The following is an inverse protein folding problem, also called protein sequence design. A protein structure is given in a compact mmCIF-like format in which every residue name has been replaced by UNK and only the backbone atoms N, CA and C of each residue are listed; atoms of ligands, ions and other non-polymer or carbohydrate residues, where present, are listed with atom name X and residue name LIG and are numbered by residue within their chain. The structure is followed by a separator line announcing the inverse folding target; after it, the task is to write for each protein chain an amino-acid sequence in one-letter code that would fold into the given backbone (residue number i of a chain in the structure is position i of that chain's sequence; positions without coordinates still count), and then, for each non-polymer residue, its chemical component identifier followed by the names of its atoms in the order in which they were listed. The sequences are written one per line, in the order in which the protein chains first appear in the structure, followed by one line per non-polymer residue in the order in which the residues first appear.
data_IF_476607011585
#
_entry.id   IF_476607011585
#
_cell.length_a   1.000
_cell.length_b   1.000
_cell.length_c   1.000
_cell.angle_alpha   90.00
_cell.angle_beta   90.00
_cell.angle_gamma   90.00
#
_symmetry.space_group_name_H-M   'P 1'
#
loop_
_entity.id
_entity.type
_entity.pdbx_description
1 polymer ?
#
# COMPACT_ATOMS: atom_id res chain seq x y z
N UNK A 1 -23.41 1.36 13.43
CA UNK A 1 -22.01 0.78 14.16
C UNK A 1 -21.24 1.36 12.78
N UNK A 2 -19.94 2.33 12.40
CA UNK A 2 -19.15 2.12 11.40
C UNK A 2 -18.39 0.93 10.62
N UNK A 3 -18.80 0.89 9.30
CA UNK A 3 -18.26 -0.08 8.37
C UNK A 3 -17.26 0.56 7.35
N UNK A 4 -16.06 -0.13 7.50
CA UNK A 4 -15.41 0.36 6.22
C UNK A 4 -15.78 -0.97 5.46
N UNK A 5 -15.70 -1.27 3.97
CA UNK A 5 -15.92 -1.99 2.86
C UNK A 5 -14.55 -1.81 2.13
N UNK A 6 -13.60 -2.62 1.58
CA UNK A 6 -12.64 -2.51 0.75
C UNK A 6 -12.87 -3.19 -0.59
N UNK A 7 -13.52 -2.94 -1.62
CA UNK A 7 -14.12 -3.64 -2.83
C UNK A 7 -13.69 -2.88 -4.19
N UNK A 8 -14.01 -3.98 -4.91
CA UNK A 8 -13.76 -3.48 -6.16
C UNK A 8 -14.33 -2.92 -6.90
N UNK A 9 -13.55 -1.86 -7.63
CA UNK A 9 -14.66 -0.98 -9.00
C UNK A 9 -15.21 -2.61 -10.26
N UNK A 10 -15.95 -2.11 -9.53
CA UNK A 10 -17.06 -3.75 -10.87
C UNK A 10 -16.83 -2.97 -12.38
N UNK A 11 -17.60 -3.98 -12.82
CA UNK A 11 -17.66 -3.38 -14.43
C UNK A 11 -19.02 -4.34 -14.63
N UNK A 12 -20.12 -3.27 -15.49
CA UNK A 12 -21.24 -4.19 -15.76
C UNK A 12 -21.88 -3.49 -17.54
N UNK A 13 -21.82 -4.25 -18.34
CA UNK A 13 -21.99 -3.72 -19.61
C UNK A 13 -21.29 -2.45 -20.03
N UNK A 14 -19.64 -2.57 -19.79
CA UNK A 14 -18.85 -1.39 -20.28
C UNK A 14 -19.06 -0.22 -19.35
N UNK A 15 -19.37 -0.25 -18.21
CA UNK A 15 -19.68 0.96 -17.24
C UNK A 15 -19.29 0.56 -16.04
N UNK A 16 -18.75 1.17 -15.27
CA UNK A 16 -18.26 1.57 -13.88
C UNK A 16 -19.10 0.71 -13.07
N UNK A 17 -19.13 0.25 -12.04
CA UNK A 17 -19.90 -0.27 -11.18
C UNK A 17 -19.51 -0.22 -9.71
N UNK A 18 -20.30 0.68 -8.62
CA UNK A 18 -20.71 0.14 -7.06
C UNK A 18 -21.36 -1.17 -6.82
N UNK A 19 -21.15 -2.10 -6.45
CA UNK A 19 -22.11 -3.12 -5.81
C UNK A 19 -21.79 -2.89 -3.96
N UNK A 20 -22.79 -2.89 -3.87
CA UNK A 20 -23.03 -3.20 -1.99
C UNK A 20 -24.35 -3.59 -1.74
N UNK A 21 -23.72 -4.99 -0.51
CA UNK A 21 -24.82 -5.60 -0.03
C UNK A 21 -25.48 -5.66 1.13
N UNK A 22 -26.29 -6.28 1.47
CA UNK A 22 -26.29 -6.97 3.28
C UNK A 22 -26.95 -5.93 4.69
N UNK A 23 -26.26 -6.91 5.77
CA UNK A 23 -26.70 -5.76 6.99
C UNK A 23 -25.74 -5.13 7.28
N UNK A 24 -25.20 -4.25 6.78
CA UNK A 24 -23.67 -2.99 6.99
C UNK A 24 -25.42 -2.12 6.43
N UNK A 25 -25.93 -2.12 5.38
CA UNK A 25 -26.61 -1.28 4.75
C UNK A 25 -27.99 -1.23 5.93
N UNK A 26 -28.66 -1.63 5.80
CA UNK A 26 -29.88 -1.98 7.09
C UNK A 26 -29.48 -1.21 8.17
N UNK A 27 -28.40 -1.42 8.74
CA UNK A 27 -27.67 -0.77 10.27
C UNK A 27 -27.62 0.69 10.05
N UNK A 28 -27.29 1.24 8.89
CA UNK A 28 -27.17 2.36 8.30
C UNK A 28 -28.63 2.97 7.69
N UNK A 29 -29.55 2.31 7.98
CA UNK A 29 -30.66 3.10 7.19
C UNK A 29 -31.16 3.25 5.93
N UNK A 30 -30.44 2.32 5.52
CA UNK A 30 -30.52 1.79 3.47
C UNK A 30 -31.43 0.71 3.64
N UNK A 31 -32.52 1.00 3.74
CA UNK A 31 -33.76 -0.44 3.55
C UNK A 31 -34.33 -0.40 2.38
N UNK A 32 -34.66 -1.59 1.36
CA UNK A 32 -35.11 -2.07 0.29
C UNK A 32 -36.64 -1.09 -0.32
N UNK A 33 -36.56 -0.38 -1.24
CA UNK A 33 -37.35 0.26 -1.87
C UNK A 33 -37.55 1.94 -1.35
N UNK A 34 -36.30 2.41 -0.53
CA UNK A 34 -36.19 3.65 -0.46
C UNK A 34 -35.39 4.35 -1.35
N UNK A 35 -35.86 5.54 -1.52
CA UNK A 35 -34.48 6.37 -2.59
C UNK A 35 -33.61 7.19 -2.10
N UNK A 36 -32.31 7.32 -2.77
CA UNK A 36 -31.47 7.92 -2.38
C UNK A 36 -30.68 8.49 -3.76
N UNK A 37 -29.85 9.67 -3.39
CA UNK A 37 -29.08 10.08 -4.47
C UNK A 37 -27.69 10.14 -3.97
N UNK A 38 -26.72 10.26 -5.35
CA UNK A 38 -25.58 10.77 -5.06
C UNK A 38 -25.36 12.37 -5.00
N UNK A 39 -23.99 12.67 -4.59
CA UNK A 39 -23.11 13.79 -4.64
C UNK A 39 -21.87 13.50 -4.57
N UNK A 40 -21.41 14.27 -5.77
CA UNK A 40 -19.71 14.29 -5.71
C UNK A 40 -19.09 15.43 -4.59
N UNK A 41 -17.94 14.98 -3.93
CA UNK A 41 -17.45 15.93 -3.53
C UNK A 41 -16.12 15.54 -3.45
N UNK A 42 -15.53 16.60 -3.55
CA UNK A 42 -14.14 16.26 -3.87
C UNK A 42 -13.98 15.23 -5.36
N UNK A 43 -13.00 13.83 -4.50
CA UNK A 43 -12.51 12.74 -5.25
C UNK A 43 -13.50 11.85 -4.40
N UNK A 44 -14.47 11.85 -3.80
CA UNK A 44 -15.41 11.12 -3.66
C UNK A 44 -16.57 11.14 -4.34
N UNK A 45 -17.58 10.21 -4.08
CA UNK A 45 -18.60 9.62 -4.06
C UNK A 45 -19.47 9.65 -2.88
N UNK A 46 -20.39 10.63 -2.69
CA UNK A 46 -21.15 10.71 -1.22
C UNK A 46 -22.81 9.74 -1.40
N UNK A 47 -23.72 8.93 -0.89
CA UNK A 47 -24.72 8.35 -0.87
C UNK A 47 -25.72 8.89 -0.12
N UNK A 48 -26.59 9.42 0.25
CA UNK A 48 -27.81 9.35 0.99
C UNK A 48 -29.33 9.02 0.58
N UNK A 49 -29.84 8.36 1.72
CA UNK A 49 -31.29 8.21 1.37
C UNK A 49 -31.69 9.25 1.41
N UNK A 50 -32.79 9.70 0.63
CA UNK A 50 -33.69 11.04 0.25
C UNK A 50 -34.63 10.70 -0.32
N UNK A 51 -35.74 11.49 -0.05
CA UNK A 51 -37.32 10.90 -0.04
C UNK A 51 -37.74 11.21 -1.78
N UNK A 52 -37.08 12.27 -2.26
CA UNK A 52 -37.09 11.81 -3.78
C UNK A 52 -35.90 12.03 -4.25
N UNK A 53 -35.04 10.79 -3.82
CA UNK A 53 -33.99 10.79 -4.66
C UNK A 53 -34.46 9.89 -5.82
N UNK A 54 -32.61 10.02 -7.23
CA UNK A 54 -32.90 9.56 -8.36
C UNK A 54 -33.20 7.79 -8.47
N UNK A 55 -31.96 7.54 -7.16
CA UNK A 55 -31.81 5.82 -7.34
C UNK A 55 -32.49 5.33 -6.19
N UNK A 56 -33.21 4.23 -6.79
CA UNK A 56 -33.73 2.91 -5.63
C UNK A 56 -33.25 1.68 -4.85
N UNK A 57 -32.98 1.42 -3.37
CA UNK A 57 -32.52 0.44 -2.88
C UNK A 57 -33.39 -0.86 -3.38
N UNK A 58 -32.65 -1.47 -4.18
CA UNK A 58 -33.30 -2.99 -4.23
C UNK A 58 -33.33 -4.04 -3.47
N UNK A 59 -33.98 -4.83 -3.42
CA UNK A 59 -33.73 -6.52 -2.78
C UNK A 59 -33.35 -7.22 -3.47
N UNK A 60 -32.68 -8.34 -2.65
CA UNK A 60 -32.34 -9.82 -2.67
C UNK A 60 -32.91 -10.55 -1.65
N UNK A 61 -33.90 -11.63 -2.28
CA UNK A 61 -34.10 -12.52 -1.31
C UNK A 61 -33.30 -13.87 -1.40
N UNK A 62 -33.06 -14.59 -0.66
CA UNK A 62 -32.16 -15.57 -0.27
C UNK A 62 -32.37 -16.63 0.71
N UNK A 63 -32.73 -18.00 0.68
CA UNK A 63 -33.19 -18.68 1.95
C UNK A 63 -33.89 -17.87 2.74
N UNK A 64 -35.09 -16.97 2.48
CA UNK A 64 -36.24 -15.96 3.49
C UNK A 64 -35.60 -14.99 3.81
N UNK A 65 -34.17 -14.54 3.53
CA UNK A 65 -33.39 -13.65 4.68
C UNK A 65 -33.48 -12.42 2.90
N UNK A 66 -34.30 -11.48 3.08
CA UNK A 66 -34.03 -9.69 2.30
C UNK A 66 -32.91 -9.40 2.79
N UNK A 67 -32.16 -9.04 1.54
CA UNK A 67 -31.01 -7.83 2.00
C UNK A 67 -31.10 -6.73 0.99
N UNK A 68 -30.86 -5.73 1.28
CA UNK A 68 -30.53 -4.48 0.57
C UNK A 68 -29.78 -4.38 -0.25
N UNK A 69 -29.71 -3.84 -1.43
CA UNK A 69 -28.77 -4.03 -2.06
C UNK A 69 -28.56 -2.32 -3.12
N UNK A 70 -27.53 -2.32 -3.11
CA UNK A 70 -26.89 -0.67 -4.18
C UNK A 70 -25.89 -1.38 -5.35
N UNK A 71 -27.02 -0.82 -6.17
CA UNK A 71 -25.97 -1.34 -7.44
C UNK A 71 -26.47 -0.18 -8.35
N UNK A 72 -25.15 0.45 -8.10
CA UNK A 72 -25.30 1.88 -9.13
C UNK A 72 -23.69 1.47 -10.32
N UNK A 73 -24.28 1.86 -11.68
CA UNK A 73 -23.97 2.33 -12.50
C UNK A 73 -24.44 3.75 -13.18
N UNK A 74 -23.12 4.44 -12.97
CA UNK A 74 -23.40 6.14 -13.33
C UNK A 74 -21.93 6.77 -14.04
N UNK A 75 -22.13 7.39 -15.25
CA UNK A 75 -20.77 7.95 -15.35
C UNK A 75 -19.97 8.95 -14.81
N UNK A 76 -20.72 9.09 -13.44
CA UNK A 76 -19.55 10.19 -12.43
C UNK A 76 -18.97 9.10 -11.91
N UNK A 77 -19.20 8.27 -11.93
CA UNK A 77 -17.95 6.82 -11.43
C UNK A 77 -16.82 6.72 -12.35
N UNK A 78 -17.09 6.83 -13.60
CA UNK A 78 -15.93 6.31 -14.39
C UNK A 78 -15.20 7.92 -14.47
N UNK A 79 -15.62 9.00 -14.24
CA UNK A 79 -15.08 10.34 -14.16
C UNK A 79 -14.17 10.05 -12.83
N UNK A 80 -15.14 9.71 -11.25
CA UNK A 80 -14.37 10.05 -10.21
C UNK A 80 -13.11 9.19 -10.16
N UNK A 81 -13.60 7.58 -10.49
CA UNK A 81 -12.05 6.56 -10.39
C UNK A 81 -12.01 6.22 -11.52
N UNK A 82 -11.81 7.18 -12.70
CA UNK A 82 -10.79 6.74 -14.00
C UNK A 82 -9.54 6.43 -12.95
N UNK A 83 -8.75 4.54 -13.83
CA UNK A 83 -7.70 4.37 -13.64
C UNK A 83 -7.83 3.76 -11.98
N UNK A 84 -8.89 3.64 -11.33
CA UNK A 84 -9.22 2.96 -10.27
C UNK A 84 -9.66 1.71 -9.98
N UNK A 85 -8.83 0.65 -9.81
CA UNK A 85 -9.49 -0.84 -9.29
C UNK A 85 -9.56 -0.65 -7.79
N UNK A 86 -9.76 -0.31 -7.26
CA UNK A 86 -10.30 -0.93 -5.61
C UNK A 86 -10.64 0.76 -4.82
N UNK A 87 -12.20 0.41 -4.07
CA UNK A 87 -12.49 1.28 -3.33
C UNK A 87 -12.81 1.43 -1.76
N UNK A 88 -12.71 2.03 -1.39
CA UNK A 88 -12.99 2.05 -0.16
C UNK A 88 -14.67 2.85 0.35
N UNK A 89 -14.97 2.34 0.62
CA UNK A 89 -16.18 2.27 0.98
C UNK A 89 -16.75 2.92 2.59
N UNK A 90 -16.88 3.93 3.44
CA UNK A 90 -17.56 3.81 4.39
C UNK A 90 -18.43 4.38 4.77
N UNK A 91 -19.22 3.17 5.39
CA UNK A 91 -20.55 3.61 6.03
C UNK A 91 -21.00 3.92 7.40
N UNK A 92 -21.92 5.17 7.30
CA UNK A 92 -21.83 5.80 9.22
C UNK A 92 -22.84 6.77 8.98
N UNK A 93 -23.59 6.87 9.75
CA UNK A 93 -24.58 7.51 10.52
C UNK A 93 -24.88 7.99 9.18
N UNK A 94 -26.37 7.01 8.53
CA UNK A 94 -27.11 7.26 7.06
C UNK A 94 -26.09 7.70 5.80
N UNK A 95 -24.72 7.89 5.89
CA UNK A 95 -24.01 8.01 4.65
C UNK A 95 -23.00 7.46 4.38
N UNK A 96 -23.29 7.15 3.13
CA UNK A 96 -21.97 5.95 2.26
C UNK A 96 -21.03 7.04 1.40
N UNK A 97 -19.67 6.66 2.26
CA UNK A 97 -18.82 7.51 0.92
C UNK A 97 -17.72 6.45 0.16
N UNK A 98 -17.36 6.88 -0.66
CA UNK A 98 -16.88 6.15 -1.78
C UNK A 98 -15.81 6.73 -2.08
N UNK A 99 -14.70 6.45 -2.30
CA UNK A 99 -13.26 6.54 -2.20
C UNK A 99 -12.34 6.08 -2.92
N UNK A 100 -11.15 6.15 -3.68
CA UNK A 100 -10.33 5.38 -3.94
C UNK A 100 -9.79 4.72 -2.58
N UNK A 101 -9.39 3.45 -2.86
CA UNK A 101 -8.67 3.05 -2.31
C UNK A 101 -7.00 3.68 -1.67
N UNK A 102 -6.75 4.05 -0.64
CA UNK A 102 -5.06 4.53 -0.25
C UNK A 102 -4.30 3.89 -0.92
N UNK A 103 -4.09 2.23 -1.23
CA UNK A 103 -2.94 1.80 -1.60
C UNK A 103 -3.27 2.52 -3.02
N UNK A 104 -4.10 2.41 -4.13
CA UNK A 104 -3.79 2.70 -5.15
C UNK A 104 -3.04 4.06 -5.23
N UNK A 105 -3.60 5.37 -4.48
CA UNK A 105 -3.07 6.00 -5.08
C UNK A 105 -1.78 6.33 -4.70
N UNK A 106 -1.32 6.01 -2.99
CA UNK A 106 0.16 5.37 -3.53
C UNK A 106 1.48 5.13 -4.26
N UNK A 107 0.62 3.98 -5.29
CA UNK A 107 0.88 3.56 -6.48
C UNK A 107 0.94 4.23 -7.00
N UNK A 108 -0.11 5.31 -7.93
CA UNK A 108 -0.08 6.04 -8.56
C UNK A 108 1.26 7.51 -8.23
N UNK A 109 0.95 7.88 -6.86
CA UNK A 109 1.95 8.61 -6.83
C UNK A 109 3.41 7.96 -6.80
N UNK A 110 3.98 7.23 -6.54
CA UNK A 110 5.18 6.64 -6.22
C UNK A 110 5.88 6.00 -7.60
N UNK A 111 4.79 5.80 -8.80
CA UNK A 111 4.94 5.52 -10.00
C UNK A 111 5.19 7.01 -10.83
N UNK A 112 4.90 7.53 -10.34
CA UNK A 112 4.84 9.08 -11.16
C UNK A 112 5.76 9.82 -11.05
N UNK A 113 6.29 10.01 -9.22
CA UNK A 113 7.86 10.32 -8.52
C UNK A 113 9.06 10.02 -8.92
N UNK A 114 8.57 8.19 -9.65
CA UNK A 114 10.07 7.57 -9.92
C UNK A 114 10.30 7.82 -11.47
N UNK A 115 9.35 8.19 -12.21
CA UNK A 115 9.17 8.48 -13.23
C UNK A 115 10.16 9.55 -13.92
N UNK A 116 9.33 10.78 -12.98
CA UNK A 116 9.73 12.24 -12.83
C UNK A 116 11.35 12.26 -12.38
N UNK A 117 11.51 11.55 -11.96
CA UNK A 117 12.77 11.35 -10.87
C UNK A 117 13.72 11.25 -12.17
N UNK A 118 13.68 9.83 -12.63
CA UNK A 118 14.46 9.33 -13.85
C UNK A 118 14.37 10.26 -15.17
N UNK A 119 13.02 10.50 -15.80
CA UNK A 119 13.47 12.11 -16.96
C UNK A 119 13.86 13.07 -16.60
N UNK A 120 14.20 13.39 -15.13
CA UNK A 120 14.75 14.74 -14.95
C UNK A 120 16.67 14.52 -14.61
N UNK A 121 16.68 13.18 -14.34
CA UNK A 121 17.78 12.77 -14.24
C UNK A 121 18.43 12.85 -11.99
N UNK A 122 17.16 13.17 -11.52
CA UNK A 122 17.42 12.77 -10.42
C UNK A 122 17.84 11.89 -9.32
N UNK A 123 18.24 11.86 -8.53
CA UNK A 123 19.24 10.98 -7.54
C UNK A 123 18.21 9.93 -7.28
N UNK A 124 18.08 8.50 -7.28
CA UNK A 124 16.85 7.65 -6.73
C UNK A 124 17.21 7.67 -4.94
N UNK A 125 16.59 7.45 -4.37
CA UNK A 125 16.98 7.31 -2.90
C UNK A 125 16.39 6.03 -2.45
N UNK A 126 17.26 5.36 -1.70
CA UNK A 126 17.63 3.77 -1.31
C UNK A 126 17.66 3.49 0.39
N UNK A 127 16.55 2.46 0.38
CA UNK A 127 16.29 2.28 1.22
C UNK A 127 17.27 0.84 2.06
N UNK A 128 18.14 0.60 2.71
CA UNK A 128 19.07 -0.62 2.44
C UNK A 128 18.52 -1.12 3.57
N UNK A 129 18.01 -2.51 3.96
CA UNK A 129 17.80 -3.28 5.35
C UNK A 129 18.59 -4.27 5.05
N UNK A 130 19.17 -4.92 6.59
CA UNK A 130 20.55 -5.93 6.61
C UNK A 130 21.29 -5.04 5.80
N UNK A 131 21.98 -4.07 6.22
CA UNK A 131 22.71 -3.49 5.06
C UNK A 131 24.51 -3.98 5.20
N UNK A 132 24.41 -4.74 6.49
CA UNK A 132 26.01 -5.39 6.46
C UNK A 132 27.06 -4.29 6.20
N UNK A 133 27.98 -4.92 5.37
CA UNK A 133 29.01 -3.67 5.08
C UNK A 133 28.55 -3.34 3.57
N UNK A 134 27.69 -2.97 3.42
CA UNK A 134 27.41 -2.40 1.78
C UNK A 134 27.50 -3.17 0.87
N UNK A 135 27.78 -4.19 0.36
CA UNK A 135 28.51 -4.84 -0.74
C UNK A 135 27.22 -4.92 -1.48
N UNK A 136 26.00 -5.59 -1.12
CA UNK A 136 24.75 -5.79 -2.45
C UNK A 136 24.48 -4.40 -2.67
N UNK A 137 24.62 -3.18 -2.26
CA UNK A 137 24.12 -2.04 -2.38
C UNK A 137 25.15 -1.51 -2.96
N UNK A 138 26.64 -1.07 -2.57
CA UNK A 138 27.20 -1.05 -4.12
C UNK A 138 27.15 -1.61 -5.32
N UNK A 139 26.96 -2.98 -5.55
CA UNK A 139 27.23 -3.45 -6.78
C UNK A 139 25.67 -2.93 -7.50
N UNK A 140 24.49 -2.62 -6.85
CA UNK A 140 23.05 -1.88 -7.19
C UNK A 140 23.55 -0.60 -7.67
N UNK A 141 24.48 0.27 -6.76
CA UNK A 141 24.47 1.49 -7.41
C UNK A 141 25.45 1.59 -8.13
N UNK A 142 26.33 1.01 -8.37
CA UNK A 142 27.33 0.69 -9.74
C UNK A 142 26.55 0.30 -10.82
N UNK A 143 25.67 -0.95 -10.25
CA UNK A 143 24.98 -1.12 -11.91
C UNK A 143 23.99 0.51 -12.20
N UNK A 144 23.29 0.72 -11.38
CA UNK A 144 22.75 2.14 -11.49
C UNK A 144 23.30 3.20 -12.14
N UNK A 145 24.44 3.84 -11.81
CA UNK A 145 25.74 4.44 -12.22
C UNK A 145 25.86 4.03 -13.54
N UNK A 146 26.02 2.79 -14.22
CA UNK A 146 26.50 2.25 -15.66
C UNK A 146 25.21 2.82 -16.87
N UNK A 147 24.16 2.53 -16.10
CA UNK A 147 22.86 2.76 -16.77
C UNK A 147 22.29 4.50 -16.63
N UNK A 148 23.10 5.48 -16.09
CA UNK A 148 23.22 6.78 -16.45
C UNK A 148 22.47 7.35 -14.78
N UNK A 149 21.77 6.14 -13.96
CA UNK A 149 20.80 6.71 -12.96
C UNK A 149 21.21 6.82 -11.58
N UNK A 150 21.45 7.94 -11.25
CA UNK A 150 22.28 8.21 -9.82
C UNK A 150 21.36 7.93 -9.23
N UNK A 151 21.82 7.14 -7.81
CA UNK A 151 21.85 6.51 -6.47
C UNK A 151 22.10 7.33 -5.20
N UNK A 152 21.56 7.37 -3.94
CA UNK A 152 21.83 7.44 -2.67
C UNK A 152 21.32 6.44 -1.74
N UNK A 153 21.90 6.34 -0.77
CA UNK A 153 21.04 5.47 0.29
C UNK A 153 20.55 6.60 1.13
N UNK A 154 19.08 6.83 1.41
CA UNK A 154 18.70 7.41 2.42
C UNK A 154 18.31 6.80 3.49
N UNK A 155 18.36 5.45 3.73
CA UNK A 155 18.00 4.88 5.18
C UNK A 155 18.80 3.67 4.71
N UNK A 156 19.60 3.11 5.86
CA UNK A 156 20.43 1.97 5.97
C UNK A 156 20.00 1.86 7.31
N UNK A 157 19.45 0.56 7.61
CA UNK A 157 19.40 -0.70 8.84
C UNK A 157 20.54 -1.18 8.99
N UNK A 158 21.08 -1.52 9.61
CA UNK A 158 21.88 -2.70 10.52
C UNK A 158 22.09 -2.94 11.99
N UNK A 159 22.16 -4.39 12.45
CA UNK A 159 22.66 -4.60 13.64
C UNK A 159 23.54 -4.86 14.33
N UNK A 160 24.70 -4.79 13.44
CA UNK A 160 26.12 -4.81 13.60
C UNK A 160 26.89 -3.28 13.47
N UNK A 161 26.74 -2.37 14.57
CA UNK A 161 27.85 -1.57 14.41
C UNK A 161 29.35 -1.55 13.27
N UNK A 162 30.02 -2.74 13.83
CA UNK A 162 31.27 -2.60 12.80
C UNK A 162 31.27 -2.93 11.54
N UNK A 163 29.85 -3.36 10.66
CA UNK A 163 29.30 -3.26 9.13
C UNK A 163 29.33 -2.10 8.31
N UNK A 164 28.54 -1.14 9.22
CA UNK A 164 27.92 0.16 9.12
C UNK A 164 29.46 1.00 9.48
N UNK A 165 29.98 0.82 9.91
CA UNK A 165 31.82 1.62 10.12
C UNK A 165 32.21 0.87 9.42
N UNK A 166 32.43 -0.06 8.67
CA UNK A 166 32.90 -0.37 7.41
C UNK A 166 32.55 -0.17 6.30
N UNK A 167 31.62 -0.34 5.94
CA UNK A 167 30.43 0.35 4.72
C UNK A 167 30.28 2.01 4.30
N UNK A 168 30.90 2.63 5.86
CA UNK A 168 30.85 4.29 5.58
C UNK A 168 32.42 4.30 5.38
N UNK A 169 33.34 3.99 5.88
CA UNK A 169 34.56 4.08 5.48
C UNK A 169 34.79 3.73 4.18
N UNK A 170 34.25 2.52 3.41
CA UNK A 170 34.88 1.75 2.21
C UNK A 170 33.91 1.82 1.48
N UNK A 171 32.98 2.50 1.31
CA UNK A 171 31.75 2.73 0.42
C UNK A 171 31.63 4.06 0.65
N UNK A 172 32.03 5.02 0.56
CA UNK A 172 31.33 6.59 0.81
C UNK A 172 30.51 7.51 -0.36
N UNK A 173 30.70 6.25 -1.56
CA UNK A 173 29.89 6.77 -2.81
C UNK A 173 28.02 6.37 -2.68
N UNK A 174 27.79 5.76 -1.81
CA UNK A 174 26.84 5.27 -1.47
C UNK A 174 25.98 6.28 -0.79
N UNK A 175 26.51 7.09 0.09
CA UNK A 175 26.02 7.74 0.81
C UNK A 175 26.29 9.47 0.81
N UNK A 176 25.09 10.45 1.46
CA UNK A 176 25.45 12.11 1.25
C UNK A 176 24.61 12.67 2.77
N UNK A 177 24.83 14.02 2.48
CA UNK A 177 24.42 14.55 3.89
C UNK A 177 23.29 14.07 4.86
N UNK A 178 22.20 13.43 3.60
CA UNK A 178 20.68 13.21 4.32
C UNK A 178 20.83 11.99 4.58
N UNK A 179 21.83 11.20 4.44
CA UNK A 179 22.16 9.92 4.58
C UNK A 179 21.56 9.34 6.33
N UNK A 180 20.60 8.67 6.54
CA UNK A 180 19.94 8.09 7.91
C UNK A 180 20.68 7.30 8.28
N UNK A 181 21.86 6.59 8.81
CA UNK A 181 21.95 5.33 9.86
C UNK A 181 21.95 4.65 10.78
N UNK A 182 21.02 3.92 10.52
CA UNK A 182 20.25 3.01 11.74
C UNK A 182 21.17 1.61 12.22
N UNK A 183 21.64 1.89 13.55
CA UNK A 183 22.46 1.04 14.51
C UNK A 183 21.39 0.55 15.18
N UNK A 184 20.81 -0.53 14.64
CA UNK A 184 19.98 -0.94 15.27
C UNK A 184 19.15 -2.76 14.34
N UNK A 185 18.52 -3.40 15.39
CA UNK A 185 18.06 -4.56 14.73
C UNK A 185 16.65 -3.93 14.06
N UNK A 186 16.23 -4.73 12.92
CA UNK A 186 14.83 -4.01 12.30
C UNK A 186 13.72 -4.14 13.07
N UNK A 187 12.93 -4.91 13.91
CA UNK A 187 11.98 -4.87 14.32
C UNK A 187 12.00 -4.05 15.65
N UNK A 188 13.20 -2.96 15.95
CA UNK A 188 13.09 -2.20 16.87
C UNK A 188 13.02 -0.73 16.24
N UNK A 189 12.90 -0.75 14.64
CA UNK A 189 13.07 0.44 13.95
C UNK A 189 11.43 0.99 13.53
N UNK A 190 11.39 2.18 14.00
CA UNK A 190 10.22 2.88 13.76
C UNK A 190 10.59 4.21 13.43
N UNK A 191 9.51 4.03 12.19
CA UNK A 191 10.02 5.18 11.48
C UNK A 191 8.24 5.66 11.13
N UNK A 192 7.19 5.24 11.79
CA UNK A 192 5.98 5.18 10.84
C UNK A 192 5.16 6.56 11.05
N UNK A 193 5.71 7.69 12.05
CA UNK A 193 5.41 8.98 11.85
C UNK A 193 5.49 9.72 10.70
N UNK A 194 6.44 9.70 9.84
CA UNK A 194 7.18 10.09 9.13
C UNK A 194 8.70 9.46 8.11
N UNK A 195 8.21 8.68 7.73
CA UNK A 195 8.99 7.38 7.41
C UNK A 195 10.02 8.01 6.02
N UNK A 196 11.34 8.32 5.68
CA UNK A 196 11.32 8.94 4.50
C UNK A 196 11.07 7.91 3.01
N UNK A 197 10.89 8.67 2.01
CA UNK A 197 10.03 8.40 0.80
C UNK A 197 11.18 8.04 -0.04
N UNK A 198 11.57 7.09 -0.19
CA UNK A 198 12.40 6.21 -0.88
C UNK A 198 11.71 5.48 -2.45
N UNK A 199 12.76 5.51 -3.08
CA UNK A 199 12.41 4.78 -4.95
C UNK A 199 12.79 3.28 -4.64
N UNK A 200 13.73 2.91 -4.21
CA UNK A 200 14.12 1.57 -4.35
C UNK A 200 14.29 1.02 -2.73
N UNK A 201 14.20 0.05 -2.41
CA UNK A 201 14.15 -1.11 -1.27
C UNK A 201 15.29 -1.78 -1.89
N UNK A 202 16.23 -2.47 -1.02
CA UNK A 202 17.25 -3.40 -0.64
C UNK A 202 17.49 -4.27 0.70
N UNK A 203 17.37 -5.30 0.42
CA UNK A 203 17.49 -6.43 1.46
C UNK A 203 17.87 -7.72 1.43
N UNK A 204 19.26 -7.64 1.99
CA UNK A 204 20.59 -8.38 2.37
C UNK A 204 19.42 -9.53 3.83
N UNK A 205 18.55 -9.97 3.71
CA UNK A 205 18.08 -10.96 4.21
C UNK A 205 19.04 -11.33 4.95
N UNK A 206 19.00 -11.68 6.11
CA UNK A 206 19.73 -13.14 7.05
C UNK A 206 19.57 -14.71 6.31
N UNK A 207 20.37 -15.16 5.89
CA UNK A 207 20.55 -16.61 5.14
C UNK A 207 20.57 -17.74 6.20
N UNK A 208 20.74 -17.57 7.11
CA UNK A 208 20.78 -18.61 8.41
C UNK A 208 19.72 -19.49 9.03
N UNK A 209 18.56 -18.67 8.62
CA UNK A 209 17.55 -19.77 8.55
C UNK A 209 16.84 -20.17 7.65
N UNK A 210 17.32 -19.20 6.41
CA UNK A 210 16.66 -19.66 4.97
C UNK A 210 17.61 -21.10 4.64
N UNK A 211 18.86 -20.88 4.41
CA UNK A 211 19.57 -21.61 3.74
C UNK A 211 19.67 -23.39 3.94
N UNK A 212 20.40 -23.82 3.07
CA UNK A 212 20.02 -25.44 2.93
C UNK A 212 21.03 -26.09 4.61
N UNK A 213 22.43 -25.25 4.37
CA UNK A 213 23.00 -25.61 5.34
C UNK A 213 22.38 -24.93 6.84
N UNK A 214 21.91 -23.39 7.07
CA UNK A 214 21.55 -23.31 7.82
C UNK A 214 20.41 -24.36 8.53
N UNK A 215 19.46 -24.56 7.38
CA UNK A 215 18.06 -25.15 8.06
C UNK A 215 18.88 -26.44 9.01
N UNK A 216 19.44 -27.00 8.02
CA UNK A 216 19.89 -28.64 8.37
C UNK A 216 20.56 -28.45 9.85
N UNK A 217 21.56 -27.46 9.86
CA UNK A 217 22.00 -27.31 11.33
C UNK A 217 21.10 -26.74 12.64
N UNK A 218 20.50 -25.82 12.10
CA UNK A 218 19.26 -25.52 13.14
C UNK A 218 18.00 -26.71 13.29
N UNK A 219 18.19 -27.59 12.68
CA UNK A 219 17.02 -28.53 12.61
C UNK A 219 15.64 -28.00 12.49
N UNK A 220 16.17 -26.60 11.46
CA UNK A 220 14.13 -26.04 10.89
C UNK A 220 13.77 -26.98 9.95
N UNK A 221 12.34 -26.86 10.70
CA UNK A 221 11.36 -27.20 9.55
C UNK A 221 10.79 -25.90 8.76
N UNK A 222 10.91 -25.13 8.83
CA UNK A 222 10.93 -23.33 7.84
C UNK A 222 11.75 -22.22 8.75
N UNK A 223 11.76 -21.80 7.50
CA UNK A 223 13.01 -20.52 7.79
C UNK A 223 12.81 -19.84 8.90
N UNK A 224 11.31 -19.43 8.73
CA UNK A 224 10.63 -18.61 9.84
C UNK A 224 10.94 -19.10 11.62
N UNK A 225 11.28 -20.10 11.24
CA UNK A 225 11.39 -21.24 12.97
C UNK A 225 12.72 -20.67 13.88
N UNK A 226 13.68 -20.22 12.82
CA UNK A 226 14.78 -19.69 13.66
C UNK A 226 14.18 -18.62 14.59
N UNK A 227 15.26 -18.52 15.78
CA UNK A 227 15.15 -18.04 17.00
C UNK A 227 15.49 -16.18 16.86
N UNK A 228 16.56 -16.36 16.01
CA UNK A 228 17.21 -14.70 15.84
C UNK A 228 16.82 -14.41 14.46
N UNK A 229 16.74 -15.52 13.82
CA UNK A 229 16.14 -14.67 11.85
C UNK A 229 15.25 -15.09 11.25
N UNK A 230 14.27 -15.76 12.44
CA UNK A 230 12.51 -15.81 12.13
C UNK A 230 11.33 -14.80 11.98
N UNK A 231 11.77 -14.15 13.57
CA UNK A 231 11.45 -13.02 13.68
C UNK A 231 11.51 -11.86 13.32
N UNK A 232 12.07 -11.81 12.53
CA UNK A 232 12.92 -10.06 11.69
C UNK A 232 11.58 -9.77 10.77
#
# INVERSE_FOLDING_TARGET
MATIVNTKLGEHRGKKRVWLEGQKLLREGYYPGMKYDLELKDSQVVLRVKEEGKFTISKRERNGRVSPIIDLTVQELATVFDGVEMLRVFIRNGAIVISAHHQQERVIERVNRLISKLENGESLSVCSLFHGGGVLDKAIHAGFHKAGIASAISVAVEMEGKYLDSSLANNPELWNEDSIVIESPIQAVNLSKRPPQVDVLMGGIPCTGASKSGRSKNKLEFAESHEAAGAM
#
